data_IF_599247536493
#
_entry.id   IF_599247536493
#
_cell.length_a   1.000
_cell.length_b   1.000
_cell.length_c   1.000
_cell.angle_alpha   90.00
_cell.angle_beta   90.00
_cell.angle_gamma   90.00
#
_symmetry.space_group_name_H-M   'P 1'
#
loop_
_entity.id
_entity.type
_entity.pdbx_description
1 polymer ?
#
# COMPACT_ATOMS: atom_id res chain seq x y z
N UNK A 1 -20.36 19.13 -7.07
CA UNK A 1 -19.84 17.72 -7.43
C UNK A 1 -18.56 17.47 -6.40
N UNK A 2 -18.60 16.77 -5.73
CA UNK A 2 -17.22 16.22 -4.49
C UNK A 2 -16.24 15.94 -5.47
N UNK A 3 -14.86 16.17 -5.36
CA UNK A 3 -13.95 15.80 -5.89
C UNK A 3 -13.51 14.18 -5.53
N UNK A 4 -12.83 13.70 -6.53
CA UNK A 4 -12.91 11.82 -6.01
C UNK A 4 -11.63 12.21 -5.38
N UNK A 5 -11.22 12.62 -4.40
CA UNK A 5 -10.18 12.42 -3.34
C UNK A 5 -10.67 11.93 -2.14
N UNK A 6 -9.06 11.28 -1.61
CA UNK A 6 -9.52 10.45 -0.40
C UNK A 6 -8.52 11.58 0.53
N UNK A 7 -10.02 11.76 1.49
CA UNK A 7 -9.55 12.39 2.60
C UNK A 7 -8.94 11.57 4.12
N UNK A 8 -8.47 12.46 4.82
CA UNK A 8 -8.83 11.88 6.47
C UNK A 8 -9.95 11.22 7.26
N UNK A 9 -11.13 12.02 6.56
CA UNK A 9 -12.56 11.13 6.64
C UNK A 9 -12.96 9.65 5.95
N UNK A 10 -12.16 9.75 5.15
CA UNK A 10 -12.02 8.39 4.46
C UNK A 10 -12.11 6.97 5.45
N UNK A 11 -12.75 5.94 5.36
CA UNK A 11 -12.22 4.62 5.48
C UNK A 11 -10.66 4.10 5.17
N UNK A 12 -10.44 3.51 5.82
CA UNK A 12 -9.15 3.01 5.58
C UNK A 12 -8.96 1.89 4.71
N UNK A 13 -8.45 1.30 3.79
CA UNK A 13 -8.31 0.20 2.75
C UNK A 13 -8.83 -1.06 3.76
N UNK A 14 -8.30 -1.33 4.80
CA UNK A 14 -8.47 -2.59 5.51
C UNK A 14 -10.09 -2.07 6.36
N UNK A 15 -10.42 -1.70 6.75
CA UNK A 15 -11.98 -1.51 6.98
C UNK A 15 -13.08 -1.10 5.92
N UNK A 16 -12.52 -1.00 4.44
CA UNK A 16 -13.55 -1.45 3.18
C UNK A 16 -13.47 -2.55 3.01
N UNK A 17 -12.03 -3.37 2.87
CA UNK A 17 -11.66 -4.83 3.03
C UNK A 17 -12.61 -5.82 3.80
N UNK A 18 -12.97 -5.12 5.02
CA UNK A 18 -13.30 -6.33 5.99
C UNK A 18 -14.86 -5.19 6.17
N UNK A 19 -15.04 -4.12 5.43
CA UNK A 19 -17.00 -3.88 5.21
C UNK A 19 -17.30 -4.83 4.04
N UNK A 20 -15.94 -4.97 2.95
CA UNK A 20 -17.01 -6.06 1.64
C UNK A 20 -16.73 -7.73 1.68
N UNK A 21 -15.76 -7.84 2.58
CA UNK A 21 -15.72 -9.60 3.43
C UNK A 21 -17.16 -9.57 4.66
N UNK A 22 -17.67 -8.37 5.04
CA UNK A 22 -18.98 -8.85 5.87
C UNK A 22 -18.35 -8.75 7.33
N UNK A 23 -16.79 -8.76 7.54
CA UNK A 23 -16.26 -9.24 8.56
C UNK A 23 -16.29 -8.08 10.07
N UNK A 24 -16.98 -6.50 10.01
CA UNK A 24 -17.04 -5.28 10.14
C UNK A 24 -17.95 -5.68 11.32
N UNK A 25 -17.73 -4.36 12.71
CA UNK A 25 -18.74 -4.76 14.17
C UNK A 25 -19.80 -3.99 13.04
N UNK A 26 -21.21 -4.33 13.95
CA UNK A 26 -22.16 -3.34 13.33
C UNK A 26 -22.07 -1.89 13.41
N UNK A 27 -21.48 -1.19 14.55
CA UNK A 27 -21.27 0.16 14.58
C UNK A 27 -20.52 0.47 13.94
N UNK A 28 -19.29 -0.41 12.88
CA UNK A 28 -18.07 0.75 12.09
C UNK A 28 -18.79 0.47 11.02
N UNK A 29 -19.70 -0.94 10.81
CA UNK A 29 -20.47 -1.36 9.62
C UNK A 29 -21.04 0.08 8.91
N UNK A 30 -22.06 0.56 9.90
CA UNK A 30 -23.55 1.17 10.07
C UNK A 30 -22.24 2.77 9.80
N UNK A 31 -21.14 2.83 10.61
CA UNK A 31 -20.25 4.27 9.66
C UNK A 31 -19.56 4.07 8.63
N UNK A 32 -19.41 2.80 7.92
CA UNK A 32 -18.91 3.24 6.65
C UNK A 32 -20.03 3.35 5.65
N UNK A 33 -21.15 2.44 6.18
CA UNK A 33 -22.42 2.83 4.98
C UNK A 33 -22.69 4.01 4.92
N UNK A 34 -22.70 4.82 5.90
CA UNK A 34 -22.88 6.54 5.99
C UNK A 34 -22.25 7.09 5.17
N UNK A 35 -20.71 6.92 5.40
CA UNK A 35 -19.79 7.36 4.36
C UNK A 35 -19.90 7.06 3.07
N UNK A 36 -20.28 5.94 2.77
CA UNK A 36 -20.56 5.41 1.68
C UNK A 36 -21.76 6.13 0.81
N UNK A 37 -22.87 6.39 1.36
CA UNK A 37 -23.51 7.28 0.59
C UNK A 37 -22.93 8.84 0.52
N UNK A 38 -21.97 9.18 0.95
CA UNK A 38 -21.63 10.90 0.64
C UNK A 38 -20.28 10.84 0.11
N UNK A 39 -19.44 9.44 -0.08
CA UNK A 39 -18.00 10.02 -0.51
C UNK A 39 -18.06 8.94 -2.07
N UNK A 40 -18.21 9.63 -3.30
CA UNK A 40 -17.91 8.79 -3.91
C UNK A 40 -16.57 8.39 -4.57
N UNK A 41 -15.72 8.62 -3.98
CA UNK A 41 -14.69 7.83 -4.70
C UNK A 41 -14.59 6.49 -3.25
N UNK A 42 -14.88 6.39 -2.37
CA UNK A 42 -15.18 5.36 -1.34
C UNK A 42 -16.40 4.18 -1.88
N UNK A 43 -17.39 4.90 -2.44
CA UNK A 43 -18.11 3.97 -2.74
C UNK A 43 -17.77 3.81 -4.19
N UNK A 44 -17.13 3.87 -4.62
CA UNK A 44 -16.54 3.41 -6.34
C UNK A 44 -15.69 2.52 -5.83
N UNK A 45 -14.78 2.59 -4.91
CA UNK A 45 -13.81 1.52 -4.13
C UNK A 45 -14.12 0.40 -3.61
N UNK A 46 -15.75 0.75 -2.77
CA UNK A 46 -16.13 -0.36 -2.26
C UNK A 46 -16.96 -1.39 -3.20
N UNK A 47 -17.09 -0.61 -4.28
CA UNK A 47 -17.96 -2.06 -5.28
C UNK A 47 -16.79 -2.32 -6.07
N UNK A 48 -16.01 -1.70 -6.49
CA UNK A 48 -14.49 -2.86 -7.17
C UNK A 48 -14.10 -4.01 -6.29
N UNK A 49 -14.23 -3.79 -4.93
CA UNK A 49 -13.82 -4.60 -4.26
C UNK A 49 -14.78 -5.62 -3.98
N UNK A 50 -15.95 -5.37 -3.85
CA UNK A 50 -17.34 -6.32 -3.61
C UNK A 50 -17.08 -7.08 -5.28
N UNK A 51 -16.70 -6.26 -6.74
CA UNK A 51 -16.83 -7.34 -7.50
C UNK A 51 -15.52 -8.05 -7.79
N UNK A 52 -14.19 -7.77 -7.13
CA UNK A 52 -12.77 -8.56 -7.40
C UNK A 52 -12.48 -8.58 -5.97
N UNK A 53 -13.02 -9.43 -4.92
CA UNK A 53 -13.01 -10.15 -4.02
C UNK A 53 -11.64 -10.44 -3.91
N UNK A 54 -10.37 -9.66 -3.22
CA UNK A 54 -9.13 -10.16 -3.14
C UNK A 54 -9.28 -11.92 -2.87
N UNK A 55 -9.27 -12.68 -3.80
CA UNK A 55 -8.85 -13.96 -3.00
C UNK A 55 -7.38 -13.78 -2.40
N UNK A 56 -7.39 -14.28 -1.39
CA UNK A 56 -6.85 -14.31 -0.10
C UNK A 56 -5.29 -14.32 -1.18
N UNK A 57 -4.24 -12.98 -1.16
CA UNK A 57 -3.21 -12.85 -1.43
C UNK A 57 -2.63 -13.39 -0.05
N UNK A 58 -2.72 -14.18 0.01
CA UNK A 58 -1.26 -15.46 0.97
C UNK A 58 0.07 -14.45 0.29
N UNK A 59 0.27 -13.74 1.71
CA UNK A 59 1.48 -12.67 1.88
C UNK A 59 3.12 -13.97 0.85
N UNK A 60 2.88 -14.88 0.63
CA UNK A 60 3.62 -15.89 0.18
C UNK A 60 3.96 -15.61 -1.36
N UNK A 61 2.75 -15.27 -2.07
CA UNK A 61 2.57 -15.03 -3.61
C UNK A 61 3.04 -13.63 -4.31
N UNK A 62 3.96 -12.81 -3.33
CA UNK A 62 4.89 -12.07 -3.73
C UNK A 62 6.18 -12.20 -5.15
N UNK A 63 5.29 -13.00 -5.75
CA UNK A 63 6.02 -12.69 -6.90
C UNK A 63 5.98 -11.61 -8.03
N UNK A 64 6.79 -10.80 -7.15
CA UNK A 64 6.99 -9.27 -7.49
C UNK A 64 7.52 -9.13 -8.94
N UNK A 65 6.74 -8.71 -10.50
CA UNK A 65 6.99 -8.47 -11.63
C UNK A 65 8.15 -7.95 -11.21
N UNK A 66 9.29 -8.82 -12.17
CA UNK A 66 10.88 -8.64 -12.32
C UNK A 66 10.46 -7.37 -12.33
N UNK A 67 9.96 -6.60 -13.13
CA UNK A 67 10.37 -5.13 -13.31
C UNK A 67 10.30 -4.06 -12.49
N UNK A 68 9.31 -4.42 -11.06
CA UNK A 68 9.65 -3.42 -9.72
C UNK A 68 11.05 -4.23 -8.83
N UNK A 69 11.70 -5.13 -9.25
CA UNK A 69 13.12 -5.51 -8.55
C UNK A 69 14.14 -4.90 -9.18
N UNK A 70 13.75 -4.54 -10.88
CA UNK A 70 15.09 -4.05 -11.41
C UNK A 70 14.54 -2.50 -10.90
N UNK A 71 13.71 -2.04 -10.85
CA UNK A 71 13.40 -0.68 -10.28
C UNK A 71 14.09 -0.37 -9.29
N UNK A 72 13.91 -0.96 -8.32
CA UNK A 72 14.19 -0.58 -6.99
C UNK A 72 15.58 -0.80 -7.27
N UNK A 73 16.28 -1.56 -7.56
CA UNK A 73 17.88 -2.31 -8.23
C UNK A 73 18.35 -0.61 -8.48
N UNK A 74 18.23 0.06 -9.06
CA UNK A 74 18.78 1.29 -9.71
C UNK A 74 18.51 2.46 -8.89
N UNK A 75 17.83 2.67 -7.67
CA UNK A 75 17.39 3.56 -6.76
C UNK A 75 18.16 3.21 -5.63
N UNK A 76 18.70 2.00 -5.30
CA UNK A 76 19.35 2.34 -4.03
C UNK A 76 20.81 2.78 -3.93
N UNK A 77 21.30 3.88 -3.61
CA UNK A 77 22.68 4.15 -3.67
C UNK A 77 23.46 2.85 -3.17
N UNK A 78 24.95 2.36 -3.99
CA UNK A 78 25.60 1.03 -3.89
C UNK A 78 26.33 1.77 -2.53
N UNK A 79 26.40 0.29 -1.73
CA UNK A 79 27.33 0.86 -0.28
C UNK A 79 28.71 1.22 -0.68
N UNK A 80 28.93 2.42 0.43
CA UNK A 80 29.63 3.21 0.03
C UNK A 80 30.76 2.42 0.12
N UNK A 81 31.77 2.33 -1.04
CA UNK A 81 33.15 1.66 -0.80
C UNK A 81 33.77 2.93 0.38
N UNK A 82 33.90 2.83 1.78
CA UNK A 82 34.62 3.49 2.80
C UNK A 82 35.85 2.96 3.23
N UNK A 83 36.68 2.14 1.85
CA UNK A 83 38.26 1.87 2.34
C UNK A 83 39.19 3.05 2.23
N UNK A 84 39.15 3.61 3.23
CA UNK A 84 40.33 4.78 3.33
C UNK A 84 41.90 4.34 2.69
N UNK A 85 42.47 5.09 2.50
CA UNK A 85 44.00 4.83 1.97
C UNK A 85 44.99 4.21 2.98
N UNK A 86 45.29 3.38 3.00
CA UNK A 86 46.85 2.94 3.65
C UNK A 86 48.28 3.81 3.37
N UNK A 87 48.17 4.76 4.00
CA UNK A 87 49.15 5.72 3.70
C UNK A 87 50.47 5.12 4.04
N UNK A 88 51.69 4.83 2.52
CA UNK A 88 52.96 4.91 3.00
C UNK A 88 53.27 5.50 4.30
N UNK A 89 54.22 4.60 5.25
CA UNK A 89 55.26 5.59 5.73
C UNK A 89 56.03 4.87 5.28
N UNK A 90 57.63 6.04 5.42
CA UNK A 90 58.87 6.28 4.35
C UNK A 90 59.99 5.40 5.25
N UNK A 91 61.09 4.95 4.50
CA UNK A 91 62.53 5.13 4.66
C UNK A 91 62.53 3.98 6.20
N UNK A 92 63.94 3.35 6.26
CA UNK A 92 65.31 3.51 5.39
C UNK A 92 66.30 2.49 5.11
#
# INVERSE_FOLDING_TARGET
>A
MSAFVKTNGCPTAEELTDYSAGRLAPDDRARVVRHLSACDFCGAASHLLAAHRPAGVDASSAAQPPLLVLLLAGLLPGPSEQSEPTRLARAA
#
